data_IF_018702927759
#
_entry.id   IF_018702927759
#
_cell.length_a   1.000
_cell.length_b   1.000
_cell.length_c   1.000
_cell.angle_alpha   90.00
_cell.angle_beta   90.00
_cell.angle_gamma   90.00
#
_symmetry.space_group_name_H-M   'P 1'
#
loop_
_entity.id
_entity.type
_entity.pdbx_description
1 polymer ?
#
# COMPACT_ATOMS: atom_id res chain seq x y z
N UNK A 1 -4.10 9.01 -14.82
CA UNK A 1 -4.73 8.16 -15.44
C UNK A 1 -4.39 7.32 -16.42
N UNK A 2 -4.81 6.29 -16.66
CA UNK A 2 -3.73 4.90 -17.41
C UNK A 2 -4.34 4.87 -19.04
N UNK A 3 -4.90 6.26 -19.30
CA UNK A 3 -5.38 6.78 -20.74
C UNK A 3 -5.86 5.83 -21.52
N UNK A 4 -6.61 4.75 -20.70
CA UNK A 4 -7.23 3.32 -21.73
C UNK A 4 -8.80 3.41 -21.50
N UNK A 5 -9.56 2.84 -22.05
CA UNK A 5 -10.78 2.51 -21.64
C UNK A 5 -11.13 1.66 -20.55
N UNK A 6 -11.78 2.03 -19.31
CA UNK A 6 -11.39 0.78 -18.31
C UNK A 6 -12.32 -0.54 -18.23
N UNK A 7 -12.81 -0.95 -19.26
CA UNK A 7 -12.99 -2.33 -19.66
C UNK A 7 -11.78 -3.21 -20.56
N UNK A 8 -10.83 -2.50 -21.33
CA UNK A 8 -9.22 -2.98 -21.49
C UNK A 8 -8.29 -3.41 -20.08
N UNK A 9 -8.48 -2.89 -18.89
CA UNK A 9 -8.07 -3.20 -17.87
C UNK A 9 -8.00 -4.75 -17.51
N UNK A 10 -6.89 -5.36 -17.58
CA UNK A 10 -7.00 -6.56 -17.00
C UNK A 10 -6.60 -6.87 -15.45
N UNK A 11 -7.08 -7.41 -14.54
CA UNK A 11 -6.99 -6.86 -12.97
C UNK A 11 -6.86 -8.65 -12.84
N UNK A 12 -5.46 -8.71 -12.08
CA UNK A 12 -5.05 -9.99 -11.72
C UNK A 12 -5.36 -9.66 -10.55
N UNK A 13 -6.39 -10.43 -9.60
CA UNK A 13 -5.66 -10.34 -8.09
C UNK A 13 -5.07 -11.69 -7.65
N UNK A 14 -4.06 -11.43 -6.91
CA UNK A 14 -3.17 -12.27 -5.64
C UNK A 14 -3.49 -12.33 -4.46
N UNK A 15 -3.32 -13.40 -4.25
CA UNK A 15 -3.67 -13.93 -2.98
C UNK A 15 -3.45 -13.59 -1.37
N UNK A 16 -2.53 -11.97 -2.03
CA UNK A 16 -2.22 -11.13 -0.45
C UNK A 16 -2.79 -10.13 -0.72
N UNK A 17 -4.11 -9.81 -1.23
CA UNK A 17 -4.57 -8.91 -1.24
C UNK A 17 -4.29 -7.61 -2.43
N UNK A 18 -2.77 -7.79 -3.16
CA UNK A 18 -2.25 -7.18 -4.30
C UNK A 18 -3.30 -7.72 -5.76
N UNK A 19 -3.49 -6.75 -6.23
CA UNK A 19 -4.26 -6.49 -7.51
C UNK A 19 -2.88 -6.38 -8.47
N UNK A 20 -2.18 -7.33 -9.52
CA UNK A 20 -1.67 -6.87 -10.68
C UNK A 20 -2.62 -6.16 -12.00
N UNK A 21 -2.32 -5.14 -12.40
CA UNK A 21 -2.77 -4.42 -13.51
C UNK A 21 -1.80 -3.88 -14.72
N UNK A 22 -2.17 -5.18 -15.86
CA UNK A 22 -1.72 -4.46 -17.02
C UNK A 22 -2.33 -3.46 -17.98
N UNK A 23 -1.42 -2.76 -18.45
CA UNK A 23 -2.00 -1.45 -19.60
C UNK A 23 -1.46 -2.00 -20.57
N UNK A 24 -2.73 -2.13 -21.62
CA UNK A 24 -2.51 -3.12 -22.62
C UNK A 24 -1.59 -2.59 -23.60
N UNK A 25 -1.48 -1.20 -23.62
CA UNK A 25 -0.81 -0.44 -24.81
C UNK A 25 1.04 -0.11 -24.35
N UNK A 26 1.07 -0.29 -23.26
CA UNK A 26 2.12 0.56 -22.36
C UNK A 26 3.57 -0.65 -21.94
N UNK A 27 2.38 -1.87 -21.82
CA UNK A 27 3.21 -3.32 -21.57
C UNK A 27 3.70 -3.30 -20.06
N UNK A 28 3.15 -2.27 -19.28
CA UNK A 28 3.66 -1.61 -17.95
C UNK A 28 2.26 -2.60 -16.78
N UNK A 29 3.29 -3.16 -15.91
CA UNK A 29 2.06 -3.63 -14.34
C UNK A 29 2.06 -2.74 -13.78
N UNK A 30 1.19 -2.29 -13.31
CA UNK A 30 1.01 -1.55 -12.21
C UNK A 30 0.63 -2.49 -11.01
N UNK A 31 1.20 -2.32 -9.75
CA UNK A 31 0.65 -3.54 -9.00
C UNK A 31 -0.07 -2.64 -7.99
N UNK A 32 -1.58 -2.65 -7.33
CA UNK A 32 -2.08 -2.51 -6.62
C UNK A 32 -1.98 -3.04 -5.42
N UNK A 33 -2.43 -2.37 -3.79
CA UNK A 33 -2.29 -2.72 -2.65
C UNK A 33 -3.45 -2.18 -1.99
N UNK A 34 -4.97 -3.07 -1.73
CA UNK A 34 -5.97 -3.02 -1.14
C UNK A 34 -5.73 -2.97 0.13
N UNK A 35 -6.12 -1.68 1.13
CA UNK A 35 -6.85 -2.57 2.42
C UNK A 35 -7.67 -1.96 3.04
N UNK A 36 -8.28 -2.38 4.05
CA UNK A 36 -9.75 -1.76 4.99
C UNK A 36 -9.92 -1.93 6.19
N UNK A 37 -10.39 -0.76 7.09
CA UNK A 37 -10.78 -0.91 8.61
C UNK A 37 -12.04 -0.13 8.94
N UNK A 38 -12.89 -0.90 9.19
CA UNK A 38 -13.84 -0.66 9.08
C UNK A 38 -14.74 0.48 7.90
N UNK A 39 -14.90 1.18 8.06
CA UNK A 39 -15.40 2.14 6.68
C UNK A 39 -14.61 2.47 5.87
N UNK A 40 -12.94 2.56 6.18
CA UNK A 40 -12.18 3.25 5.55
C UNK A 40 -11.61 2.26 4.40
N UNK A 41 -11.46 2.57 2.89
CA UNK A 41 -10.72 1.87 2.12
C UNK A 41 -9.62 2.41 1.66
N UNK A 42 -7.97 2.10 1.81
CA UNK A 42 -7.20 2.49 1.58
C UNK A 42 -6.23 1.56 0.06
N UNK A 43 -6.13 2.58 -1.06
CA UNK A 43 -5.70 2.05 -1.97
C UNK A 43 -4.22 2.76 -2.29
N UNK A 44 -3.63 1.69 -2.79
CA UNK A 44 -2.09 2.27 -3.15
C UNK A 44 -1.96 1.53 -3.95
N UNK A 45 -1.26 2.08 -5.30
CA UNK A 45 -0.69 1.90 -6.89
C UNK A 45 0.64 2.48 -7.56
N UNK A 46 1.64 1.44 -7.23
CA UNK A 46 3.10 1.66 -7.87
C UNK A 46 3.16 1.08 -8.98
N UNK A 47 4.20 1.30 -9.88
CA UNK A 47 5.14 0.81 -10.97
C UNK A 47 5.95 -0.53 -10.36
N UNK A 48 6.08 -0.85 -9.08
CA UNK A 48 6.77 -1.91 -8.18
C UNK A 48 6.71 -2.22 -6.88
N UNK A 49 6.78 -2.69 -6.23
CA UNK A 49 6.63 -3.13 -5.05
C UNK A 49 5.39 -2.00 -4.25
N UNK A 50 4.70 -2.35 -3.25
CA UNK A 50 3.84 -1.25 -2.53
C UNK A 50 3.07 -2.37 -1.58
N UNK A 51 3.02 -1.84 -0.73
CA UNK A 51 1.79 -2.33 0.75
C UNK A 51 1.63 -1.18 1.41
N UNK A 52 0.13 -1.82 2.12
CA UNK A 52 -0.90 -1.10 2.82
C UNK A 52 -0.63 -1.24 4.39
N UNK A 53 -0.05 -0.65 5.39
CA UNK A 53 -0.09 -1.26 6.82
C UNK A 53 -1.60 0.01 7.19
N UNK A 54 -2.51 -1.02 7.99
CA UNK A 54 -3.76 -0.20 8.92
C UNK A 54 -3.75 -0.89 9.96
N UNK A 55 -4.01 -0.32 11.02
CA UNK A 55 -3.88 -0.42 12.54
C UNK A 55 -4.96 0.51 12.69
N UNK A 56 -5.91 -0.08 14.06
CA UNK A 56 -6.94 0.94 14.67
C UNK A 56 -6.80 0.39 15.97
N UNK A 57 -6.82 1.50 17.11
CA UNK A 57 -6.46 1.99 18.34
C UNK A 57 -7.72 1.10 19.21
N UNK A 58 -8.94 1.03 18.73
CA UNK A 58 -10.11 0.91 19.12
C UNK A 58 -10.61 -0.59 19.24
N UNK A 59 -9.45 -1.56 18.47
CA UNK A 59 -10.14 -2.80 18.57
C UNK A 59 -10.01 -3.43 19.53
N UNK A 60 -11.29 -4.70 20.01
CA UNK A 60 -11.19 -5.11 21.51
C UNK A 60 -9.90 -5.91 22.10
N UNK A 61 -8.57 -5.32 21.90
CA UNK A 61 -7.35 -6.31 22.39
C UNK A 61 -6.68 -5.06 22.79
N UNK A 62 -7.06 -3.73 22.60
CA UNK A 62 -5.83 -2.54 23.30
C UNK A 62 -6.37 -1.91 24.25
N UNK A 63 -5.28 -2.13 25.18
CA UNK A 63 -5.12 -0.69 26.66
C UNK A 63 -5.51 0.17 26.33
N UNK A 64 -6.07 1.06 26.73
CA UNK A 64 -6.07 2.76 27.00
C UNK A 64 -4.93 3.24 27.73
N UNK A 65 -4.33 3.77 26.72
CA UNK A 65 -3.29 4.75 27.99
C UNK A 65 -2.38 5.80 26.67
N UNK A 66 -2.23 6.78 27.30
CA UNK A 66 -2.19 8.51 27.04
C UNK A 66 -1.03 8.86 26.54
N UNK A 67 -0.09 7.52 26.07
CA UNK A 67 1.35 7.86 25.31
C UNK A 67 1.65 6.52 24.21
N UNK A 68 0.22 5.96 23.72
CA UNK A 68 0.48 4.79 22.64
C UNK A 68 0.20 5.12 21.02
N UNK A 69 -0.10 6.41 21.51
CA UNK A 69 -0.05 6.97 19.65
C UNK A 69 1.17 6.24 18.70
N UNK A 70 2.31 6.72 19.22
CA UNK A 70 3.83 6.42 18.10
C UNK A 70 4.00 4.50 18.17
N UNK A 71 3.80 3.74 19.14
CA UNK A 71 3.80 2.52 18.78
C UNK A 71 2.71 1.94 17.79
N UNK A 72 1.67 2.36 17.82
CA UNK A 72 0.63 2.05 16.76
C UNK A 72 0.70 2.39 15.47
N UNK A 73 1.46 3.62 15.07
CA UNK A 73 1.92 4.33 14.02
C UNK A 73 3.49 3.14 13.51
N UNK A 74 4.16 2.98 14.69
CA UNK A 74 5.22 1.97 13.80
C UNK A 74 4.69 0.67 13.36
N UNK A 75 3.71 -0.01 14.37
CA UNK A 75 3.04 -1.08 13.92
C UNK A 75 2.47 -1.09 12.38
N UNK A 76 1.62 0.19 12.30
CA UNK A 76 1.69 0.42 10.29
C UNK A 76 2.42 0.15 9.69
N UNK A 77 3.66 1.01 10.32
CA UNK A 77 4.76 1.00 8.69
C UNK A 77 5.45 -0.64 9.03
N UNK A 78 5.53 -1.45 9.90
CA UNK A 78 6.05 -2.66 10.09
C UNK A 78 5.06 -4.07 9.05
N UNK A 79 3.97 -3.46 9.46
CA UNK A 79 2.84 -3.82 8.49
C UNK A 79 2.75 -3.86 6.79
N UNK A 80 3.06 -2.27 6.61
CA UNK A 80 2.83 -1.82 5.22
C UNK A 80 4.08 -2.53 4.62
N UNK A 81 5.47 -2.60 5.44
CA UNK A 81 6.83 -3.07 5.02
C UNK A 81 6.59 -4.90 4.64
N UNK A 82 5.69 -5.32 5.41
CA UNK A 82 5.73 -6.66 5.41
C UNK A 82 5.57 -7.11 4.41
N UNK A 83 4.24 -5.84 4.07
CA UNK A 83 2.88 -6.86 2.96
C UNK A 83 3.36 -6.67 1.52
N UNK A 84 4.95 -5.69 1.72
CA UNK A 84 4.85 -4.82 0.25
C UNK A 84 6.29 -5.78 0.33
N UNK A 85 6.66 -6.42 0.95
CA UNK A 85 8.06 -8.05 1.23
C UNK A 85 7.56 -8.99 0.60
N UNK A 86 6.17 -9.08 0.63
CA UNK A 86 5.60 -10.28 0.43
C UNK A 86 6.08 -10.30 -1.04
N UNK A 87 6.17 -11.27 -1.78
CA UNK A 87 6.78 -11.37 -3.45
C UNK A 87 5.32 -11.83 -4.21
N UNK A 88 4.74 -11.18 -4.72
CA UNK A 88 4.20 -11.48 -6.08
C UNK A 88 4.38 -12.94 -6.38
N UNK A 89 3.77 -13.84 -6.78
CA UNK A 89 4.22 -15.33 -7.11
C UNK A 89 4.52 -14.91 -8.51
N UNK A 90 5.68 -15.05 -9.38
CA UNK A 90 6.34 -14.90 -10.63
C UNK A 90 6.70 -13.66 -11.20
N UNK A 91 5.60 -12.90 -10.81
CA UNK A 91 5.18 -12.10 -13.13
C UNK A 91 5.91 -10.90 -12.56
N UNK A 92 6.50 -10.22 -11.19
CA UNK A 92 7.51 -9.03 -11.25
C UNK A 92 9.19 -9.02 -11.26
N UNK A 93 9.11 -10.72 -11.44
CA UNK A 93 10.34 -10.97 -11.61
C UNK A 93 11.75 -10.21 -12.91
N UNK A 94 10.87 -9.38 -13.31
CA UNK A 94 11.28 -8.62 -14.86
C UNK A 94 12.58 -7.27 -14.66
N UNK A 95 11.97 -6.75 -13.31
CA UNK A 95 13.02 -5.56 -12.95
C UNK A 95 14.17 -6.05 -11.69
N UNK A 96 14.33 -6.99 -11.36
CA UNK A 96 15.15 -7.20 -10.12
C UNK A 96 16.40 -7.21 -10.50
N UNK A 97 17.01 -6.53 -10.87
CA UNK A 97 18.29 -6.21 -10.85
C UNK A 97 18.94 -6.17 -9.28
N UNK A 98 19.95 -7.23 -9.17
CA UNK A 98 20.29 -7.55 -7.87
C UNK A 98 21.31 -5.96 -6.91
N UNK A 99 20.02 -5.01 -6.85
CA UNK A 99 20.59 -3.73 -6.02
C UNK A 99 19.26 -4.42 -4.80
N UNK A 100 20.30 -4.22 -3.71
CA UNK A 100 19.72 -3.89 -2.36
C UNK A 100 18.22 -2.98 -2.55
N UNK A 101 17.25 -3.55 -2.60
CA UNK A 101 15.65 -3.00 -2.82
C UNK A 101 15.79 -2.41 -1.32
N UNK A 102 16.14 -0.95 -1.80
CA UNK A 102 15.61 0.44 -0.80
C UNK A 102 14.14 0.70 -0.34
N UNK A 103 13.48 0.27 1.02
CA UNK A 103 12.46 0.80 0.70
C UNK A 103 11.48 2.21 1.13
N UNK A 104 10.84 2.56 0.80
CA UNK A 104 10.35 3.84 1.38
C UNK A 104 9.30 4.06 1.84
N UNK A 105 8.89 4.25 3.22
CA UNK A 105 8.01 4.44 4.39
C UNK A 105 7.49 5.92 4.14
N UNK A 106 6.08 6.13 4.61
CA UNK A 106 5.29 7.16 4.74
C UNK A 106 4.02 7.23 5.11
N UNK A 107 3.55 7.62 6.33
CA UNK A 107 2.94 7.90 7.25
C UNK A 107 1.53 8.07 6.63
N UNK A 108 0.28 7.97 7.10
CA UNK A 108 -1.20 8.29 5.62
C UNK A 108 -1.40 9.07 6.89
N UNK A 109 -2.34 10.38 6.79
CA UNK A 109 -3.02 11.49 7.66
C UNK A 109 -4.65 10.69 7.87
N UNK A 110 -4.49 9.44 8.68
CA UNK A 110 -5.76 8.76 8.38
C UNK A 110 -6.64 9.64 10.23
N UNK A 111 -7.81 9.64 9.78
CA UNK A 111 -8.36 10.55 10.87
C UNK A 111 -8.76 9.36 12.15
N UNK A 112 -8.84 10.08 13.32
CA UNK A 112 -9.02 10.05 14.43
C UNK A 112 -7.86 8.53 15.29
N UNK A 113 -8.48 7.37 16.02
CA UNK A 113 -7.83 6.21 15.77
C UNK A 113 -6.67 5.46 15.26
N UNK A 114 -7.28 5.58 13.69
CA UNK A 114 -6.26 5.53 13.26
C UNK A 114 -4.94 5.47 12.64
N UNK A 115 -3.98 4.77 12.55
CA UNK A 115 -3.06 4.36 12.05
C UNK A 115 -2.63 4.14 10.76
N UNK A 116 -1.68 4.44 9.51
CA UNK A 116 -1.79 3.95 8.00
C UNK A 116 -0.37 4.30 7.84
N UNK A 117 0.47 3.28 7.05
CA UNK A 117 1.74 4.00 6.51
C UNK A 117 1.42 3.26 5.03
N UNK A 118 2.11 3.18 3.97
CA UNK A 118 2.43 3.06 2.59
C UNK A 118 4.00 2.45 2.63
N UNK A 119 4.29 1.36 2.01
CA UNK A 119 5.43 1.04 1.67
C UNK A 119 5.96 0.57 -0.16
N UNK A 120 6.71 1.57 -0.28
CA UNK A 120 7.39 1.38 -1.75
C UNK A 120 8.60 0.98 -1.77
N UNK A 121 9.20 -0.02 -2.93
CA UNK A 121 10.27 -0.08 -3.26
C UNK A 121 10.84 1.15 -4.22
N UNK A 122 10.34 2.01 -4.72
CA UNK A 122 10.42 3.17 -5.93
C UNK A 122 10.30 4.55 -4.77
N UNK A 123 10.83 5.26 -4.57
CA UNK A 123 11.30 6.89 -3.97
C UNK A 123 9.85 7.62 -4.25
N UNK A 124 9.01 7.67 -2.83
CA UNK A 124 7.67 8.34 -3.32
C UNK A 124 7.69 10.15 -3.65
N UNK A 125 7.30 10.10 -4.88
CA UNK A 125 7.76 12.06 -5.52
C UNK A 125 6.68 12.71 -5.52
N UNK A 126 5.30 12.47 -5.35
CA UNK A 126 4.34 12.64 -5.20
C UNK A 126 3.37 12.24 -4.83
N UNK A 127 2.66 12.78 -3.67
CA UNK A 127 1.29 12.26 -3.13
C UNK A 127 0.10 13.02 -3.67
N UNK A 128 -0.70 12.47 -4.17
CA UNK A 128 -2.62 12.66 -4.51
C UNK A 128 -3.40 12.31 -3.11
N UNK A 129 -3.63 13.33 -2.40
CA UNK A 129 -4.96 12.55 -1.59
C UNK A 129 -6.15 13.24 -1.50
N UNK A 130 -7.39 12.42 -1.66
CA UNK A 130 -8.37 13.32 -2.02
C UNK A 130 -9.51 12.52 -0.90
N UNK A 131 -10.20 13.41 0.30
CA UNK A 131 -11.06 12.83 1.15
C UNK A 131 -10.36 13.00 2.71
N UNK A 132 -8.93 13.56 2.49
CA UNK A 132 -8.21 14.20 3.84
C UNK A 132 -8.45 15.44 3.93
N UNK A 133 -8.93 16.12 4.87
CA UNK A 133 -8.73 17.45 5.45
C UNK A 133 -7.13 17.83 5.61
N UNK A 134 -6.97 18.68 5.23
CA UNK A 134 -5.65 19.43 5.62
C UNK A 134 -5.77 19.77 6.76
#
# INVERSE_FOLDING_TARGET
MLNCDPGVVELNTMSDDHVLVTVPHENRTIMFAVSYVGIWVVIAASAGRVGIGLVNLRGPSSPQADGVSDNVQVQARELSYHRANVAPDEVVQKSSRMSKTRWYSMDLPMPGALRGAITTDEPIRHVAAFGWTR
#
